data_IF_091144626009
#
_entry.id   IF_091144626009
#
_cell.length_a   1.000
_cell.length_b   1.000
_cell.length_c   1.000
_cell.angle_alpha   90.00
_cell.angle_beta   90.00
_cell.angle_gamma   90.00
#
_symmetry.space_group_name_H-M   'P 1'
#
loop_
_entity.id
_entity.type
_entity.pdbx_description
1 polymer ?
#
# COMPACT_ATOMS: atom_id res chain seq x y z
N UNK A 1 45.75 23.44 29.59
CA UNK A 1 45.68 22.90 27.90
C UNK A 1 44.09 22.93 27.78
N UNK A 2 44.07 23.48 26.49
CA UNK A 2 42.77 23.01 25.89
C UNK A 2 42.99 21.53 24.81
N UNK A 3 41.97 20.76 25.29
CA UNK A 3 41.97 19.77 24.38
C UNK A 3 41.75 20.25 22.97
N UNK A 4 42.57 20.42 22.14
CA UNK A 4 42.33 20.15 20.78
C UNK A 4 41.33 19.21 20.19
N UNK A 5 39.82 19.81 19.84
CA UNK A 5 39.07 19.13 19.45
C UNK A 5 39.34 18.42 18.08
N UNK A 6 40.06 17.37 18.00
CA UNK A 6 40.66 16.50 16.74
C UNK A 6 39.45 16.80 15.39
N UNK A 7 39.59 17.56 14.39
CA UNK A 7 38.31 17.80 13.33
C UNK A 7 37.76 16.17 13.40
N UNK A 8 36.54 15.70 13.24
CA UNK A 8 35.83 14.35 13.23
C UNK A 8 36.14 14.22 11.55
N UNK A 9 36.71 13.22 11.06
CA UNK A 9 36.60 12.67 10.07
C UNK A 9 34.94 12.91 9.12
N UNK A 10 35.07 13.78 8.56
CA UNK A 10 33.78 13.89 8.16
C UNK A 10 32.97 12.86 7.10
N UNK A 11 31.70 12.14 7.16
CA UNK A 11 32.06 11.00 6.66
C UNK A 11 31.96 11.30 5.38
N UNK A 12 32.69 10.04 4.68
CA UNK A 12 32.55 9.75 2.97
C UNK A 12 31.38 9.83 2.42
N UNK A 13 31.22 10.33 1.46
CA UNK A 13 30.21 10.44 0.35
C UNK A 13 29.71 8.94 -0.01
N UNK A 14 30.66 7.76 0.32
CA UNK A 14 29.76 6.85 0.21
C UNK A 14 29.39 6.06 1.75
N UNK A 15 29.95 6.13 2.45
CA UNK A 15 29.37 6.12 3.57
C UNK A 15 27.55 7.12 3.96
N UNK A 16 27.58 8.40 3.27
CA UNK A 16 26.03 9.01 3.47
C UNK A 16 25.59 8.21 2.22
N UNK A 17 25.96 7.67 1.45
CA UNK A 17 25.13 6.94 0.43
C UNK A 17 24.50 5.85 0.80
N UNK A 18 25.39 4.36 1.65
CA UNK A 18 25.13 3.51 1.98
C UNK A 18 24.49 3.65 3.33
N UNK A 19 24.57 4.85 4.13
CA UNK A 19 23.25 5.22 5.25
C UNK A 19 22.21 5.92 4.89
N UNK A 20 21.76 6.45 3.34
CA UNK A 20 20.69 6.43 2.65
C UNK A 20 20.23 5.32 2.32
N UNK A 21 20.67 4.79 1.13
CA UNK A 21 20.34 3.58 0.83
C UNK A 21 19.62 2.49 2.18
N UNK A 22 20.36 2.14 3.49
CA UNK A 22 19.96 1.16 3.90
C UNK A 22 19.04 2.07 4.68
N UNK A 23 18.72 3.40 4.99
CA UNK A 23 17.77 3.77 5.67
C UNK A 23 16.43 3.91 4.23
N UNK A 24 16.81 3.34 3.21
CA UNK A 24 15.50 3.82 2.58
C UNK A 24 14.77 2.53 2.47
N UNK A 25 15.15 0.80 3.05
CA UNK A 25 15.40 -0.04 3.00
C UNK A 25 14.74 -0.45 4.55
N UNK A 26 14.91 0.02 5.49
CA UNK A 26 14.62 0.21 6.88
C UNK A 26 13.30 0.20 7.31
N UNK A 27 12.36 -0.86 7.26
CA UNK A 27 11.15 -1.03 7.30
C UNK A 27 10.97 -1.37 8.59
N UNK A 28 9.92 0.17 8.88
CA UNK A 28 10.19 0.91 10.14
C UNK A 28 8.41 0.46 10.39
N UNK A 29 8.59 -0.28 11.44
CA UNK A 29 7.20 -0.80 11.97
C UNK A 29 6.37 0.34 12.49
N UNK A 30 5.35 0.62 12.99
CA UNK A 30 5.02 1.57 13.71
C UNK A 30 4.25 0.61 15.04
N UNK A 31 5.15 -0.28 15.56
CA UNK A 31 5.23 -0.14 16.72
C UNK A 31 5.45 0.64 17.98
N UNK A 32 5.21 1.47 19.17
CA UNK A 32 5.61 2.32 20.11
C UNK A 32 6.91 1.05 20.68
N UNK A 33 6.78 -0.27 20.81
CA UNK A 33 7.89 -0.87 21.56
C UNK A 33 9.15 -0.80 21.50
N UNK A 34 10.18 -1.76 21.94
CA UNK A 34 11.66 -1.64 21.62
C UNK A 34 12.05 -2.35 20.86
N UNK A 35 12.89 -1.92 19.54
CA UNK A 35 13.03 -2.29 18.27
C UNK A 35 13.41 -3.48 18.51
N UNK A 36 14.05 -4.50 18.95
CA UNK A 36 14.52 -6.05 19.20
C UNK A 36 12.72 -6.51 19.23
N UNK A 37 11.87 -6.11 20.05
CA UNK A 37 10.14 -6.21 19.99
C UNK A 37 9.75 -6.62 18.91
N UNK A 38 10.08 -5.53 18.37
CA UNK A 38 9.27 -4.91 16.71
C UNK A 38 9.91 -6.34 15.63
N UNK A 39 11.07 -6.70 15.28
CA UNK A 39 11.65 -7.44 15.02
C UNK A 39 11.13 -8.63 15.34
N UNK A 40 10.96 -9.04 16.34
CA UNK A 40 10.55 -10.35 17.37
C UNK A 40 8.80 -10.20 16.34
N UNK A 41 8.08 -9.40 16.92
CA UNK A 41 6.95 -9.70 16.25
C UNK A 41 6.74 -9.72 14.80
N UNK A 42 7.06 -9.35 13.83
CA UNK A 42 6.79 -9.12 12.89
C UNK A 42 7.74 -10.56 12.38
N UNK A 43 8.44 -11.23 12.79
CA UNK A 43 9.06 -12.74 12.47
C UNK A 43 7.79 -13.28 12.83
N UNK A 44 7.55 -13.04 13.63
CA UNK A 44 6.11 -13.80 13.78
C UNK A 44 4.83 -14.22 13.20
N UNK A 45 4.68 -13.27 12.52
CA UNK A 45 3.78 -12.01 11.92
C UNK A 45 3.68 -13.22 10.42
N UNK A 46 5.17 -13.02 10.13
CA UNK A 46 5.42 -13.68 8.76
C UNK A 46 5.22 -15.69 8.95
N UNK A 47 6.10 -15.90 9.84
CA UNK A 47 5.94 -17.05 10.25
C UNK A 47 4.65 -18.19 10.48
N UNK A 48 3.82 -17.17 11.69
CA UNK A 48 2.15 -17.29 11.18
C UNK A 48 1.99 -17.85 9.66
N UNK A 49 1.71 -16.98 9.49
CA UNK A 49 1.26 -16.80 7.56
C UNK A 49 2.16 -18.02 6.56
N UNK A 50 3.52 -18.06 7.30
CA UNK A 50 3.87 -19.04 5.89
C UNK A 50 3.24 -20.84 6.75
N UNK A 51 3.58 -20.94 8.07
CA UNK A 51 2.32 -21.76 8.44
C UNK A 51 1.62 -22.35 8.30
N UNK A 52 0.99 -21.38 8.71
CA UNK A 52 -0.71 -21.46 8.02
C UNK A 52 -0.98 -21.89 6.29
N UNK A 53 -0.35 -21.30 5.48
CA UNK A 53 0.15 -21.39 4.24
C UNK A 53 0.36 -22.88 3.86
N UNK A 54 1.39 -23.22 4.60
CA UNK A 54 2.10 -24.29 4.75
C UNK A 54 1.27 -25.70 4.58
N UNK A 55 0.18 -25.51 5.99
CA UNK A 55 -0.64 -26.57 6.19
C UNK A 55 -1.82 -26.32 5.00
N UNK A 56 -2.09 -25.53 4.59
CA UNK A 56 -3.24 -25.72 3.42
C UNK A 56 -2.72 -26.10 2.08
N UNK A 57 -1.84 -25.46 1.66
CA UNK A 57 -1.15 -26.26 0.68
C UNK A 57 -1.27 -27.68 0.84
N UNK A 58 -1.02 -28.03 2.15
CA UNK A 58 -0.49 -29.54 2.36
C UNK A 58 -1.85 -30.51 2.22
N UNK A 59 -2.86 -29.82 2.88
CA UNK A 59 -3.92 -30.28 2.82
C UNK A 59 -4.56 -30.39 1.70
N UNK A 60 -4.26 -29.11 0.74
CA UNK A 60 -4.93 -29.65 -0.62
C UNK A 60 -4.57 -30.06 -1.61
N UNK A 61 -2.75 -31.13 -1.51
CA UNK A 61 -1.71 -31.35 -1.97
C UNK A 61 -2.85 -32.87 -1.69
N UNK A 62 -2.95 -33.49 -0.46
CA UNK A 62 -2.87 -34.45 0.13
C UNK A 62 -4.56 -34.53 -0.45
N UNK A 63 -5.60 -33.89 -0.43
CA UNK A 63 -7.03 -34.35 -0.70
C UNK A 63 -6.68 -34.39 -2.44
N UNK A 64 -5.93 -33.99 -3.49
CA UNK A 64 -6.36 -34.00 -4.46
C UNK A 64 -5.00 -35.67 -4.81
N UNK A 65 -3.97 -35.70 -3.73
CA UNK A 65 -3.54 -36.87 -4.33
C UNK A 65 -4.03 -38.47 -4.01
N UNK A 66 -4.81 -38.13 -2.45
CA UNK A 66 -6.01 -39.35 -2.17
C UNK A 66 -7.14 -39.51 -2.97
N UNK A 67 -7.34 -38.82 -3.63
CA UNK A 67 -8.61 -38.50 -4.86
C UNK A 67 -9.47 -38.49 -3.80
N UNK A 68 -9.77 -37.53 -2.75
CA UNK A 68 -10.90 -36.92 -1.96
C UNK A 68 -11.21 -35.84 -2.52
N UNK A 69 -10.58 -35.28 -3.52
CA UNK A 69 -11.12 -34.29 -4.74
C UNK A 69 -10.72 -34.69 -6.21
N UNK A 70 -11.64 -34.92 -6.84
CA UNK A 70 -11.58 -35.13 -8.12
C UNK A 70 -11.92 -34.27 -9.31
N UNK A 71 -11.85 -34.84 -10.83
CA UNK A 71 -11.86 -33.85 -11.55
C UNK A 71 -13.77 -33.56 -11.57
N UNK A 72 -14.44 -34.74 -11.16
CA UNK A 72 -16.18 -33.98 -11.30
C UNK A 72 -16.75 -33.08 -10.18
N UNK A 73 -15.83 -32.79 -8.90
CA UNK A 73 -15.92 -31.44 -8.28
C UNK A 73 -16.08 -30.28 -9.18
N UNK A 74 -15.56 -30.18 -10.39
CA UNK A 74 -15.92 -29.35 -11.33
C UNK A 74 -16.73 -29.42 -12.01
N UNK A 75 -17.75 -30.11 -12.21
CA UNK A 75 -19.12 -30.46 -12.42
C UNK A 75 -19.87 -29.12 -12.30
N UNK A 76 -20.37 -28.53 -13.59
CA UNK A 76 -21.27 -27.26 -13.32
C UNK A 76 -20.26 -26.13 -13.00
N UNK A 77 -19.06 -26.32 -13.50
CA UNK A 77 -18.43 -24.97 -13.96
C UNK A 77 -18.24 -24.62 -15.14
N UNK A 78 -18.74 -25.48 -16.39
CA UNK A 78 -18.42 -25.10 -17.52
C UNK A 78 -17.59 -26.31 -18.13
N UNK A 79 -17.23 -25.96 -19.49
CA UNK A 79 -16.73 -27.27 -20.40
C UNK A 79 -15.13 -26.75 -20.36
N UNK A 80 -13.98 -27.50 -19.57
CA UNK A 80 -12.40 -27.62 -19.99
C UNK A 80 -11.88 -26.73 -21.14
N UNK A 81 -11.29 -25.63 -20.91
CA UNK A 81 -11.07 -24.39 -22.05
C UNK A 81 -9.67 -25.83 -22.93
N UNK A 82 -9.73 -25.87 -24.00
CA UNK A 82 -8.62 -26.27 -24.63
C UNK A 82 -7.47 -25.09 -24.23
N UNK A 83 -6.18 -25.96 -23.26
CA UNK A 83 -5.09 -25.33 -22.77
C UNK A 83 -4.31 -24.68 -24.74
N UNK A 84 -4.01 -23.59 -24.94
CA UNK A 84 -3.35 -22.88 -25.78
C UNK A 84 -2.19 -22.20 -24.41
N UNK A 85 -0.47 -23.01 -24.67
CA UNK A 85 0.28 -22.14 -24.48
C UNK A 85 0.10 -20.98 -24.08
N UNK A 86 -0.41 -20.32 -24.64
CA UNK A 86 -0.36 -18.69 -24.69
C UNK A 86 -1.46 -18.26 -23.35
N UNK A 87 -2.46 -18.58 -23.30
CA UNK A 87 -3.58 -18.71 -22.46
C UNK A 87 -3.48 -19.04 -20.65
N UNK A 88 -2.76 -20.21 -20.86
CA UNK A 88 -2.82 -20.84 -19.02
C UNK A 88 -1.82 -21.22 -18.91
N UNK A 89 -0.78 -21.23 -19.37
CA UNK A 89 0.69 -21.11 -19.06
C UNK A 89 1.44 -22.65 -19.63
N UNK A 90 2.36 -23.18 -18.94
CA UNK A 90 3.13 -24.29 -19.63
C UNK A 90 3.08 -25.58 -18.85
N UNK A 91 2.68 -25.14 -17.70
CA UNK A 91 2.25 -26.59 -16.71
C UNK A 91 1.25 -27.18 -17.96
N UNK A 92 1.38 -28.23 -17.59
CA UNK A 92 0.05 -29.15 -18.86
C UNK A 92 -0.80 -29.27 -17.74
N UNK A 93 -2.28 -29.59 -17.94
CA UNK A 93 -3.36 -29.98 -17.69
C UNK A 93 -2.88 -31.62 -16.87
N UNK A 94 -2.65 -32.06 -15.68
CA UNK A 94 -2.67 -33.40 -15.55
C UNK A 94 -3.91 -33.90 -16.09
N UNK A 95 -3.92 -34.92 -16.43
CA UNK A 95 -5.51 -35.57 -16.71
C UNK A 95 -6.99 -35.20 -16.48
N UNK A 96 -7.21 -34.41 -17.03
CA UNK A 96 -8.15 -33.20 -16.36
C UNK A 96 -9.60 -33.84 -16.18
N UNK A 97 -9.34 -35.50 -17.11
CA UNK A 97 -10.81 -36.15 -16.32
C UNK A 97 -10.39 -37.22 -15.21
N UNK A 98 -9.08 -36.98 -14.57
CA UNK A 98 -9.25 -38.21 -13.30
C UNK A 98 -8.74 -37.62 -12.36
N UNK A 99 -7.90 -35.95 -12.21
CA UNK A 99 -7.54 -35.39 -10.93
C UNK A 99 -7.73 -33.96 -10.77
N UNK A 100 -8.29 -33.24 -9.68
CA UNK A 100 -8.80 -32.04 -9.57
C UNK A 100 -8.14 -30.72 -9.58
N UNK A 101 -6.50 -30.73 -9.10
CA UNK A 101 -5.20 -30.32 -9.89
C UNK A 101 -5.14 -30.07 -10.86
N UNK A 102 -5.87 -29.59 -12.33
CA UNK A 102 -5.08 -29.60 -13.68
C UNK A 102 -4.08 -29.27 -13.81
N UNK A 103 -3.28 -27.99 -13.15
CA UNK A 103 -1.72 -27.28 -13.17
C UNK A 103 -1.55 -27.25 -11.69
N UNK A 104 -1.18 -27.89 -10.84
CA UNK A 104 -0.78 -28.44 -9.69
C UNK A 104 -0.10 -27.75 -9.36
N UNK A 105 1.34 -26.79 -9.21
CA UNK A 105 1.87 -26.03 -9.11
C UNK A 105 1.43 -24.48 -8.71
N UNK A 106 1.30 -24.53 -10.52
CA UNK A 106 0.21 -22.84 -10.80
C UNK A 106 -1.12 -22.67 -9.77
N UNK A 107 -1.41 -24.15 -9.44
CA UNK A 107 -3.16 -23.57 -8.70
C UNK A 107 -2.17 -23.55 -7.46
N UNK A 108 -1.31 -24.22 -6.86
CA UNK A 108 -1.09 -24.04 -5.23
C UNK A 108 -0.06 -23.03 -5.29
N UNK A 109 0.63 -22.57 -6.25
CA UNK A 109 1.25 -20.89 -6.14
C UNK A 109 0.01 -19.81 -5.51
N UNK A 110 -1.06 -19.95 -5.91
CA UNK A 110 -2.24 -18.85 -5.83
C UNK A 110 -2.07 -18.92 -4.44
N UNK A 111 -1.63 -19.98 -3.63
CA UNK A 111 -1.38 -19.77 -1.80
C UNK A 111 -0.79 -18.60 -1.53
N UNK A 112 0.12 -18.13 -2.47
CA UNK A 112 1.16 -17.02 -2.27
C UNK A 112 -0.03 -15.53 -1.53
N UNK A 113 -1.23 -15.76 -2.43
CA UNK A 113 -1.70 -14.10 -2.35
C UNK A 113 -2.74 -14.66 -0.99
N UNK A 114 -2.80 -15.53 -0.17
CA UNK A 114 -3.49 -16.07 0.97
C UNK A 114 -2.28 -15.96 2.10
N UNK A 115 -1.03 -15.81 1.90
CA UNK A 115 -0.09 -15.65 2.66
C UNK A 115 0.18 -14.34 3.08
N UNK A 116 -0.09 -13.24 1.51
CA UNK A 116 0.18 -11.73 1.74
C UNK A 116 -1.38 -11.59 2.19
N UNK A 117 -2.23 -11.95 2.27
CA UNK A 117 -3.83 -11.75 3.18
C UNK A 117 -3.57 -11.87 4.80
N UNK A 118 -2.82 -12.81 4.88
CA UNK A 118 -3.05 -13.72 6.29
C UNK A 118 -1.86 -12.35 6.96
N UNK A 119 -0.85 -11.73 6.40
CA UNK A 119 0.15 -11.32 6.91
C UNK A 119 -0.50 -9.45 6.82
N UNK A 120 -1.21 -9.02 6.48
CA UNK A 120 -2.18 -7.71 6.11
C UNK A 120 -3.40 -7.96 7.42
N UNK A 121 -4.19 -9.01 7.32
CA UNK A 121 -5.00 -9.28 7.94
C UNK A 121 -4.44 -9.50 9.99
N UNK A 122 -3.37 -9.79 10.02
CA UNK A 122 -2.36 -9.56 11.79
C UNK A 122 -2.58 -8.57 11.78
N UNK A 123 -1.91 -7.69 10.89
CA UNK A 123 -1.48 -6.01 11.21
C UNK A 123 -2.63 -5.10 11.05
N UNK A 124 -3.56 -5.82 10.86
CA UNK A 124 -4.89 -4.99 10.78
C UNK A 124 -5.52 -5.28 12.04
N UNK A 125 -5.46 -6.37 12.74
CA UNK A 125 -5.73 -6.92 13.99
C UNK A 125 -4.83 -6.49 15.19
N UNK A 126 -3.96 -6.53 15.08
CA UNK A 126 -2.71 -5.38 15.69
C UNK A 126 -3.27 -3.83 16.04
N UNK A 127 -3.94 -3.20 14.98
CA UNK A 127 -4.11 -2.04 15.11
C UNK A 127 -5.60 -1.80 16.16
N UNK A 128 -6.19 -2.30 15.04
CA UNK A 128 -7.46 -2.68 16.14
C UNK A 128 -7.71 -2.80 17.54
N UNK A 129 -6.43 -4.31 17.96
CA UNK A 129 -6.16 -4.12 19.16
C UNK A 129 -5.64 -2.87 20.02
N UNK A 130 -4.94 -2.26 19.29
CA UNK A 130 -4.38 -0.52 19.63
C UNK A 130 -5.32 0.48 19.80
N UNK A 131 -5.29 0.78 18.41
CA UNK A 131 -6.66 1.72 18.67
C UNK A 131 -7.80 1.09 19.40
N UNK A 132 -8.65 0.52 19.75
CA UNK A 132 -10.12 -0.49 20.49
C UNK A 132 -9.39 0.18 21.99
N UNK A 133 -8.45 0.22 22.19
CA UNK A 133 -7.83 0.44 23.60
C UNK A 133 -8.07 2.19 24.05
N UNK A 134 -7.33 2.74 22.69
CA UNK A 134 -7.19 4.16 23.22
C UNK A 134 -8.36 4.90 23.16
N UNK A 135 -9.42 4.79 21.57
CA UNK A 135 -10.38 5.37 21.74
C UNK A 135 -11.44 5.42 22.74
N UNK A 136 -11.44 4.27 23.94
CA UNK A 136 -12.09 4.14 25.34
C UNK A 136 -11.88 5.18 26.25
N UNK A 137 -10.84 5.25 25.97
CA UNK A 137 -9.72 6.12 27.09
C UNK A 137 -9.93 7.85 27.44
N UNK A 138 -9.82 8.44 26.38
CA UNK A 138 -9.48 9.82 26.62
C UNK A 138 -10.01 10.84 25.32
N UNK A 139 -11.37 11.88 25.61
CA UNK A 139 -11.72 12.78 25.12
C UNK A 139 -10.39 13.71 24.43
N UNK A 140 -9.26 13.86 24.89
CA UNK A 140 -8.03 14.32 24.61
C UNK A 140 -7.22 14.34 23.76
N UNK A 141 -7.59 12.57 23.11
CA UNK A 141 -6.57 12.20 22.00
C UNK A 141 -6.48 12.65 20.67
N UNK A 142 -7.54 13.57 20.09
CA UNK A 142 -7.16 14.19 19.11
C UNK A 142 -5.77 14.59 18.55
N UNK A 143 -5.26 15.05 19.28
CA UNK A 143 -3.95 15.42 19.24
C UNK A 143 -3.04 13.82 19.60
N UNK A 144 -3.42 13.15 19.39
CA UNK A 144 -2.30 11.88 19.28
C UNK A 144 -2.68 11.09 17.85
N UNK A 145 -3.67 11.08 17.09
CA UNK A 145 -4.16 10.93 16.02
C UNK A 145 -3.49 11.99 14.82
N UNK A 146 -2.90 12.55 15.72
CA UNK A 146 -2.36 13.85 14.88
C UNK A 146 -0.52 13.49 14.07
N UNK A 147 -0.14 11.95 14.36
CA UNK A 147 0.59 11.51 13.75
C UNK A 147 0.60 10.10 13.17
N UNK A 148 -1.29 9.92 12.83
CA UNK A 148 -1.42 8.35 12.58
C UNK A 148 -0.74 7.71 11.15
N UNK A 149 -0.28 6.91 11.19
CA UNK A 149 -0.37 6.22 9.77
C UNK A 149 -1.66 5.84 9.31
N UNK A 150 -2.36 6.20 8.29
CA UNK A 150 -3.05 6.40 7.29
C UNK A 150 -3.91 5.23 7.74
N UNK A 151 -3.18 3.94 7.01
CA UNK A 151 -3.27 2.41 7.08
C UNK A 151 -3.45 1.84 8.64
N UNK A 152 -2.74 2.41 9.58
CA UNK A 152 -2.89 2.36 11.20
C UNK A 152 -4.19 2.42 11.85
N UNK A 153 -4.49 3.69 11.20
CA UNK A 153 -5.80 4.54 11.56
C UNK A 153 -6.85 3.63 11.65
N UNK A 154 -6.91 3.53 9.88
CA UNK A 154 -8.05 2.49 9.49
C UNK A 154 -7.86 1.27 9.10
N UNK A 155 -8.31 0.48 10.09
CA UNK A 155 -7.48 -1.08 10.05
C UNK A 155 -8.64 -1.56 9.26
N UNK A 156 -9.96 -0.92 8.95
CA UNK A 156 -10.71 -1.70 8.12
C UNK A 156 -10.40 -1.59 6.59
N UNK A 157 -9.35 -0.90 6.22
CA UNK A 157 -8.96 -0.66 4.93
C UNK A 157 -7.96 -1.77 4.58
N UNK A 158 -7.02 -1.88 5.94
CA UNK A 158 -6.28 -3.57 5.94
C UNK A 158 -7.28 -4.58 5.54
N UNK A 159 -8.04 -5.25 6.30
CA UNK A 159 -9.14 -6.12 6.19
C UNK A 159 -9.95 -6.34 5.07
N UNK A 160 -9.93 -5.15 4.34
CA UNK A 160 -10.79 -5.31 3.37
C UNK A 160 -9.55 -5.50 1.59
N UNK A 161 -8.61 -5.17 1.85
CA UNK A 161 -7.20 -4.91 0.95
C UNK A 161 -6.96 -7.08 1.50
N UNK A 162 -6.78 -7.53 2.37
CA UNK A 162 -6.51 -9.10 2.69
C UNK A 162 -8.02 -9.43 2.53
N UNK A 163 -9.04 -9.24 2.55
CA UNK A 163 -10.61 -9.67 1.43
C UNK A 163 -9.98 -9.90 0.30
N UNK A 164 -9.72 -9.05 -0.48
CA UNK A 164 -9.23 -9.08 -2.22
C UNK A 164 -8.45 -9.83 -2.45
N UNK A 165 -7.27 -9.89 -1.66
CA UNK A 165 -6.42 -11.09 -1.55
C UNK A 165 -6.76 -12.84 -1.35
N UNK A 166 -7.67 -12.82 -0.46
CA UNK A 166 -8.26 -14.32 -0.30
C UNK A 166 -9.19 -14.55 -1.74
N UNK A 167 -10.02 -13.54 -2.08
CA UNK A 167 -11.05 -13.65 -3.30
C UNK A 167 -10.28 -14.10 -4.36
N UNK A 168 -8.95 -13.36 -4.76
CA UNK A 168 -7.62 -13.56 -5.62
C UNK A 168 -6.99 -14.78 -5.64
N UNK A 169 -6.89 -15.50 -4.36
CA UNK A 169 -5.86 -16.60 -4.28
C UNK A 169 -7.35 -17.80 -4.46
N UNK A 170 -8.76 -17.66 -4.13
CA UNK A 170 -9.69 -18.78 -4.47
C UNK A 170 -10.12 -18.68 -6.07
N UNK A 171 -10.14 -17.14 -6.48
CA UNK A 171 -10.56 -17.48 -8.32
C UNK A 171 -9.97 -18.36 -9.01
N UNK A 172 -8.24 -17.68 -8.65
CA UNK A 172 -7.20 -18.02 -9.51
C UNK A 172 -7.00 -19.33 -9.38
N UNK A 173 -6.75 -19.77 -7.73
CA UNK A 173 -6.49 -21.46 -7.83
C UNK A 173 -7.56 -22.31 -8.42
N UNK A 174 -9.33 -21.63 -8.29
CA UNK A 174 -10.45 -22.51 -9.12
C UNK A 174 -9.97 -22.44 -10.25
N UNK A 175 -9.84 -21.27 -10.89
CA UNK A 175 -9.40 -20.94 -12.46
C UNK A 175 -7.95 -22.45 -13.02
N UNK A 176 -6.84 -22.39 -12.52
CA UNK A 176 -5.71 -23.49 -12.78
C UNK A 176 -5.92 -24.34 -12.07
N UNK A 177 -7.00 -24.82 -10.99
CA UNK A 177 -7.44 -26.37 -10.83
C UNK A 177 -8.07 -26.80 -12.10
N UNK A 178 -9.34 -26.12 -12.40
CA UNK A 178 -10.26 -26.57 -13.28
C UNK A 178 -10.04 -26.62 -14.74
N UNK A 179 -9.44 -25.68 -15.25
CA UNK A 179 -9.27 -24.83 -17.03
C UNK A 179 -10.41 -24.49 -16.80
N UNK A 180 -11.85 -24.12 -16.07
CA UNK A 180 -13.08 -23.78 -17.02
C UNK A 180 -13.38 -22.15 -17.11
N UNK A 181 -14.07 -22.30 -18.29
CA UNK A 181 -14.37 -20.07 -18.85
C UNK A 181 -14.82 -19.65 -17.38
N UNK A 182 -15.72 -20.65 -16.61
CA UNK A 182 -16.12 -19.82 -15.11
C UNK A 182 -14.74 -19.45 -14.11
N UNK A 183 -14.07 -20.29 -14.14
CA UNK A 183 -13.02 -20.39 -13.48
C UNK A 183 -12.10 -18.71 -13.84
N UNK A 184 -12.06 -19.00 -14.95
CA UNK A 184 -10.95 -17.99 -15.82
C UNK A 184 -11.52 -16.64 -15.51
N UNK A 185 -12.80 -16.71 -15.67
CA UNK A 185 -13.73 -15.14 -15.79
C UNK A 185 -13.67 -14.49 -14.20
N UNK A 186 -14.01 -15.33 -13.55
CA UNK A 186 -13.83 -15.52 -11.74
C UNK A 186 -12.70 -14.31 -11.40
N UNK A 187 -11.39 -15.52 -11.95
CA UNK A 187 -9.76 -14.99 -11.66
C UNK A 187 -9.55 -13.72 -12.17
N UNK A 188 -9.99 -13.21 -13.58
CA UNK A 188 -9.90 -12.02 -14.05
C UNK A 188 -10.64 -10.88 -13.73
N UNK A 189 -11.67 -11.23 -13.44
CA UNK A 189 -12.65 -10.40 -12.52
C UNK A 189 -11.76 -9.66 -11.14
N UNK A 190 -11.37 -10.75 -10.42
CA UNK A 190 -10.84 -10.77 -9.01
C UNK A 190 -9.59 -9.49 -9.34
N UNK A 191 -9.28 -9.61 -10.41
CA UNK A 191 -7.53 -8.74 -10.51
C UNK A 191 -7.82 -7.16 -10.78
N UNK A 192 -8.85 -7.47 -11.47
CA UNK A 192 -9.91 -5.87 -11.26
C UNK A 192 -10.05 -5.38 -10.03
N UNK A 193 -11.15 -6.28 -9.58
CA UNK A 193 -11.43 -6.27 -7.75
C UNK A 193 -9.97 -5.21 -7.31
N UNK A 194 -8.45 -5.69 -6.98
CA UNK A 194 -7.81 -5.51 -6.28
C UNK A 194 -7.16 -4.66 -6.75
N UNK A 195 -6.79 -4.10 -7.99
CA UNK A 195 -6.21 -3.15 -9.07
C UNK A 195 -6.91 -1.70 -8.54
N UNK A 196 -8.51 -1.69 -8.87
CA UNK A 196 -9.33 -0.57 -7.86
C UNK A 196 -9.21 -0.84 -6.70
N UNK A 197 -9.26 -1.39 -5.84
CA UNK A 197 -8.97 -1.08 -4.31
C UNK A 197 -7.71 -0.20 -4.46
N UNK A 198 -6.30 -1.00 -4.94
CA UNK A 198 -5.00 -0.15 -4.03
C UNK A 198 -5.23 1.32 -4.96
N UNK A 199 -5.77 1.17 -6.50
CA UNK A 199 -6.25 3.11 -6.88
C UNK A 199 -6.99 3.39 -5.77
N UNK A 200 -8.04 3.29 -5.22
CA UNK A 200 -8.63 3.88 -4.49
C UNK A 200 -7.71 4.17 -3.04
N UNK A 201 -7.22 2.93 -2.41
CA UNK A 201 -6.16 3.98 -1.22
C UNK A 201 -5.19 4.57 -1.72
N UNK A 202 -4.81 5.08 -2.57
CA UNK A 202 -3.82 5.65 -3.12
C UNK A 202 -4.52 6.97 -3.88
N UNK A 203 -5.65 7.07 -4.23
CA UNK A 203 -6.76 8.06 -4.17
C UNK A 203 -6.74 8.84 -2.80
N UNK A 204 -7.17 8.18 -1.97
CA UNK A 204 -7.59 8.30 -0.18
C UNK A 204 -6.08 8.56 0.38
N UNK A 205 -5.17 8.51 -0.43
CA UNK A 205 -3.96 9.31 0.18
C UNK A 205 -3.69 10.24 -0.64
N UNK A 206 -4.13 10.29 -1.89
CA UNK A 206 -3.83 11.87 -2.46
C UNK A 206 -5.15 12.69 -1.66
N UNK A 207 -5.93 12.63 -1.87
CA UNK A 207 -7.34 13.31 -0.69
C UNK A 207 -6.84 13.81 0.19
N UNK A 208 -6.02 13.15 1.49
CA UNK A 208 -5.56 13.29 2.49
C UNK A 208 -4.44 14.31 2.21
N UNK A 209 -3.88 13.79 1.33
CA UNK A 209 -2.54 15.15 1.31
C UNK A 209 -3.15 16.47 0.55
N UNK A 210 -4.07 16.21 -0.08
CA UNK A 210 -4.98 17.81 -0.79
C UNK A 210 -5.58 18.14 0.21
N UNK A 211 -5.74 17.98 1.88
CA UNK A 211 -6.47 17.85 2.47
C UNK A 211 -7.81 18.64 2.34
N UNK A 212 -8.21 17.73 1.62
CA UNK A 212 -9.56 17.75 1.26
C UNK A 212 -10.66 17.24 2.21
N UNK A 213 -10.61 17.74 3.64
CA UNK A 213 -10.61 16.92 4.91
C UNK A 213 -12.15 16.73 5.50
N UNK A 214 -12.94 16.34 4.37
CA UNK A 214 -14.25 16.05 4.69
C UNK A 214 -14.22 14.41 5.41
N UNK A 215 -14.42 14.93 7.02
CA UNK A 215 -14.52 13.20 6.76
C UNK A 215 -15.19 11.91 6.46
N UNK A 216 -16.67 12.07 6.02
CA UNK A 216 -17.73 12.20 5.14
C UNK A 216 -17.44 11.81 3.56
N UNK A 217 -16.48 12.80 3.13
CA UNK A 217 -16.27 12.67 1.93
C UNK A 217 -14.78 11.24 1.54
N UNK A 218 -14.36 11.14 3.01
CA UNK A 218 -13.35 9.97 2.71
C UNK A 218 -13.65 8.98 2.82
N UNK A 219 -14.80 8.42 3.65
CA UNK A 219 -15.71 7.49 3.83
C UNK A 219 -16.33 7.52 2.92
N UNK A 220 -17.64 8.36 2.30
CA UNK A 220 -17.83 8.07 1.03
C UNK A 220 -16.50 7.88 -0.29
N UNK A 221 -15.86 8.57 0.04
CA UNK A 221 -14.46 7.89 -1.57
C UNK A 221 -13.95 6.50 -1.22
N UNK A 222 -13.82 5.85 0.31
CA UNK A 222 -13.63 4.89 0.29
C UNK A 222 -14.34 3.49 0.03
N UNK A 223 -15.67 3.79 0.49
CA UNK A 223 -17.10 2.92 -0.09
C UNK A 223 -17.47 2.96 -1.36
N UNK A 224 -17.42 4.30 -2.02
CA UNK A 224 -17.64 4.15 -3.21
C UNK A 224 -16.64 3.55 -4.58
N UNK A 225 -15.01 3.36 -3.85
CA UNK A 225 -14.08 2.92 -4.74
C UNK A 225 -14.59 1.16 -4.07
N UNK A 226 -14.91 0.88 -3.32
CA UNK A 226 -14.93 -0.76 -2.69
C UNK A 226 -16.09 -1.42 -3.64
N UNK A 227 -16.91 -0.30 -3.37
CA UNK A 227 -18.34 -0.85 -4.67
C UNK A 227 -18.06 -0.64 -5.83
N UNK A 228 -17.54 0.70 -6.36
CA UNK A 228 -17.04 0.82 -7.82
C UNK A 228 -16.23 -0.77 -8.27
N UNK A 229 -15.29 -0.73 -7.46
CA UNK A 229 -13.95 -2.47 -7.75
C UNK A 229 -15.26 -3.56 -7.93
N UNK A 230 -16.02 -4.06 -7.24
CA UNK A 230 -16.97 -4.88 -7.05
C UNK A 230 -17.73 -4.79 -8.61
N UNK A 231 -18.59 -3.75 -8.32
CA UNK A 231 -19.15 -3.52 -9.95
C UNK A 231 -18.46 -3.61 -11.39
N UNK A 232 -17.66 -3.35 -11.39
CA UNK A 232 -16.62 -3.00 -12.23
C UNK A 232 -16.19 -4.23 -12.21
N UNK A 233 -15.54 -5.43 -11.44
CA UNK A 233 -15.23 -6.57 -11.67
C UNK A 233 -16.58 -7.38 -12.48
N UNK A 234 -17.57 -6.74 -11.96
CA UNK A 234 -18.96 -7.87 -12.46
C UNK A 234 -19.28 -7.21 -13.18
N UNK A 235 -19.00 -6.06 -14.09
CA UNK A 235 -19.70 -5.80 -15.50
C UNK A 235 -18.14 -6.11 -16.31
N UNK A 236 -16.54 -6.32 -15.96
CA UNK A 236 -16.00 -7.14 -16.93
C UNK A 236 -15.76 -8.19 -16.78
N UNK A 237 -16.81 -9.17 -16.20
CA UNK A 237 -17.20 -10.19 -15.82
C UNK A 237 -18.10 -10.69 -17.51
N UNK A 238 -19.07 -9.23 -17.55
CA UNK A 238 -20.90 -9.58 -18.32
C UNK A 238 -19.63 -9.39 -19.75
N UNK A 239 -19.05 -8.25 -20.09
CA UNK A 239 -18.29 -8.01 -21.13
C UNK A 239 -17.33 -9.25 -21.76
N UNK A 240 -16.20 -9.35 -21.11
CA UNK A 240 -15.56 -10.50 -21.23
C UNK A 240 -16.84 -11.46 -21.45
N UNK A 241 -17.74 -11.83 -21.09
CA UNK A 241 -18.18 -13.65 -21.57
C UNK A 241 -19.07 -13.06 -23.00
N UNK A 242 -19.06 -12.04 -23.15
CA UNK A 242 -20.08 -11.58 -24.67
C UNK A 242 -18.98 -11.54 -25.74
N UNK A 243 -17.38 -10.82 -25.37
CA UNK A 243 -16.62 -10.45 -26.94
C UNK A 243 -15.76 -11.83 -26.75
N UNK A 244 -15.39 -12.80 -26.43
CA UNK A 244 -14.41 -13.89 -26.99
C UNK A 244 -13.05 -13.16 -26.40
N UNK A 245 -12.52 -13.90 -25.32
CA UNK A 245 -11.08 -13.41 -24.70
C UNK A 245 -10.01 -13.32 -25.88
N UNK A 246 -9.40 -12.04 -25.74
CA UNK A 246 -8.15 -11.94 -26.42
C UNK A 246 -7.19 -10.48 -25.65
N UNK A 247 -7.75 -9.70 -25.32
CA UNK A 247 -6.62 -8.83 -25.25
C UNK A 247 -5.97 -8.95 -23.66
N UNK A 248 -5.34 -9.51 -23.64
CA UNK A 248 -4.60 -9.44 -22.08
C UNK A 248 -3.33 -8.62 -22.05
N UNK A 249 -3.19 -7.36 -22.80
CA UNK A 249 -2.42 -6.28 -22.86
C UNK A 249 -3.20 -5.09 -21.85
N UNK A 250 -4.54 -5.17 -21.86
CA UNK A 250 -5.06 -4.45 -21.32
C UNK A 250 -4.72 -4.26 -19.53
N UNK A 251 -4.97 -5.61 -19.01
CA UNK A 251 -4.98 -6.37 -17.64
C UNK A 251 -2.88 -5.85 -17.04
N UNK A 252 -2.35 -6.09 -18.02
CA UNK A 252 -0.81 -5.47 -17.44
C UNK A 252 -0.82 -4.20 -17.58
N UNK A 253 -1.34 -3.09 -18.55
CA UNK A 253 -1.49 -2.15 -18.59
C UNK A 253 -2.50 -1.31 -17.54
N UNK A 254 -3.13 -2.03 -16.86
CA UNK A 254 -4.62 -2.01 -15.69
C UNK A 254 -3.17 -2.22 -14.23
N UNK A 255 -2.70 -2.97 -13.76
CA UNK A 255 -2.23 -3.48 -13.10
C UNK A 255 -0.62 -2.52 -12.85
N UNK A 256 -0.08 -2.31 -14.19
CA UNK A 256 1.00 -1.37 -14.35
C UNK A 256 0.07 -0.04 -13.93
N UNK A 257 -0.63 0.48 -14.31
CA UNK A 257 -1.29 2.38 -13.87
C UNK A 257 -1.71 1.94 -12.34
N UNK A 258 -2.33 0.53 -12.04
CA UNK A 258 -2.72 1.08 -10.72
C UNK A 258 -0.86 0.80 -9.86
N UNK A 259 -0.12 0.30 -10.19
CA UNK A 259 1.23 0.35 -9.11
C UNK A 259 2.15 1.27 -9.57
N UNK A 260 1.77 1.77 -10.99
CA UNK A 260 2.65 2.90 -11.94
C UNK A 260 1.98 4.40 -11.32
N UNK A 261 0.52 4.77 -11.73
CA UNK A 261 0.05 5.72 -11.06
C UNK A 261 -0.09 5.57 -9.49
N UNK A 262 -0.50 4.59 -8.59
CA UNK A 262 -0.53 4.65 -7.38
C UNK A 262 0.87 4.70 -6.44
N UNK A 263 1.95 4.56 -7.04
CA UNK A 263 3.24 4.63 -6.71
C UNK A 263 4.07 5.75 -6.97
N UNK A 264 4.63 5.95 -8.52
CA UNK A 264 4.66 7.03 -8.88
C UNK A 264 4.16 8.86 -8.85
N UNK A 265 3.22 8.31 -9.02
CA UNK A 265 2.53 10.03 -8.38
C UNK A 265 3.21 11.02 -7.67
N UNK A 266 2.68 10.08 -6.79
CA UNK A 266 3.31 10.97 -5.63
C UNK A 266 5.17 10.79 -5.65
N UNK A 267 6.01 9.73 -6.06
CA UNK A 267 7.45 9.78 -6.52
C UNK A 267 7.39 11.25 -7.42
N UNK A 268 6.94 11.26 -8.38
CA UNK A 268 7.21 12.16 -8.83
C UNK A 268 7.10 13.18 -9.12
N UNK A 269 6.21 13.83 -8.16
CA UNK A 269 5.55 14.86 -7.41
C UNK A 269 7.17 15.32 -5.90
N UNK A 270 7.63 13.84 -5.84
CA UNK A 270 8.47 14.01 -4.51
C UNK A 270 10.08 14.56 -5.03
N UNK A 271 9.92 13.52 -6.17
CA UNK A 271 11.54 14.16 -7.36
C UNK A 271 11.29 15.45 -8.11
N UNK A 272 10.05 15.94 -8.45
CA UNK A 272 10.35 16.96 -9.06
C UNK A 272 10.54 18.10 -8.11
N UNK A 273 10.13 18.13 -6.71
CA UNK A 273 10.27 18.77 -5.74
C UNK A 273 11.60 18.62 -5.08
N UNK A 274 12.03 17.56 -5.31
CA UNK A 274 13.41 17.54 -5.09
C UNK A 274 14.45 18.20 -6.00
N UNK A 275 14.23 18.08 -7.47
CA UNK A 275 14.92 18.42 -8.15
C UNK A 275 14.97 20.19 -8.53
N UNK A 276 13.47 20.62 -8.67
CA UNK A 276 13.25 22.37 -7.57
C UNK A 276 14.37 22.52 -6.36
N UNK A 277 14.15 21.56 -5.55
CA UNK A 277 15.43 22.13 -4.30
C UNK A 277 16.35 22.13 -5.01
N UNK A 278 17.02 21.16 -5.81
CA UNK A 278 18.13 20.91 -6.11
C UNK A 278 18.99 22.35 -7.37
N UNK A 279 18.19 22.27 -7.70
CA UNK A 279 18.29 23.63 -8.76
C UNK A 279 18.02 25.08 -8.27
N UNK A 280 16.86 25.15 -6.90
CA UNK A 280 16.65 26.44 -6.76
C UNK A 280 18.34 26.72 -5.57
N UNK A 281 19.05 25.61 -5.55
CA UNK A 281 19.98 25.47 -4.51
C UNK A 281 21.32 26.23 -4.97
N UNK A 282 21.16 25.76 -6.05
CA UNK A 282 22.36 26.24 -7.06
C UNK A 282 22.01 27.63 -7.76
N UNK A 283 20.71 28.28 -7.56
CA UNK A 283 20.50 29.47 -8.17
C UNK A 283 20.55 30.71 -6.96
N UNK A 284 19.99 29.97 -5.90
CA UNK A 284 20.13 30.82 -4.87
C UNK A 284 20.41 31.22 -3.65
N UNK A 285 21.87 30.69 -3.73
CA UNK A 285 22.50 30.25 -2.91
C UNK A 285 23.06 29.66 -1.29
N UNK A 286 23.47 30.16 -0.64
CA UNK A 286 24.35 29.38 0.58
C UNK A 286 22.78 29.77 1.48
N UNK A 287 22.28 31.07 1.61
CA UNK A 287 21.23 31.22 2.73
C UNK A 287 19.93 30.18 2.22
N UNK A 288 18.99 30.04 1.28
CA UNK A 288 18.69 29.46 0.73
C UNK A 288 18.10 27.97 0.96
N UNK A 289 19.54 27.11 0.91
CA UNK A 289 20.49 25.67 1.27
C UNK A 289 19.75 25.77 2.70
N UNK A 290 20.42 26.97 3.56
CA UNK A 290 20.14 26.75 5.20
C UNK A 290 18.56 26.45 5.40
N UNK A 291 17.90 27.35 5.04
CA UNK A 291 15.92 27.72 4.88
C UNK A 291 15.50 26.05 4.48
N UNK A 292 16.36 25.61 3.56
CA UNK A 292 15.61 24.48 3.13
C UNK A 292 16.01 23.10 3.79
N UNK A 293 17.72 23.05 4.46
CA UNK A 293 17.61 21.96 5.82
C UNK A 293 17.00 22.40 6.87
N UNK A 294 16.86 23.35 7.37
CA UNK A 294 15.34 23.62 8.56
C UNK A 294 14.57 23.22 7.96
N UNK A 295 13.79 23.38 7.34
CA UNK A 295 12.84 22.97 6.88
C UNK A 295 12.76 21.26 6.22
N UNK A 296 13.80 20.58 6.20
CA UNK A 296 14.32 19.24 5.58
C UNK A 296 13.99 18.99 6.79
N UNK A 297 15.06 18.86 7.87
CA UNK A 297 15.36 18.94 9.31
C UNK A 297 13.74 18.67 9.89
N UNK A 298 13.06 19.21 9.65
CA UNK A 298 11.59 19.18 10.18
C UNK A 298 11.03 18.60 9.22
N UNK A 299 11.49 18.40 7.76
CA UNK A 299 10.44 17.32 7.12
C UNK A 299 10.75 15.57 7.06
N UNK A 300 11.93 15.99 7.35
CA UNK A 300 12.53 14.25 7.67
C UNK A 300 12.25 13.44 8.97
N UNK A 301 12.02 14.30 10.08
CA UNK A 301 11.44 14.11 10.88
C UNK A 301 10.21 13.43 10.50
N UNK A 302 9.30 14.35 9.88
CA UNK A 302 7.56 13.68 9.33
C UNK A 302 7.66 13.10 8.19
N UNK A 303 8.69 12.42 7.47
CA UNK A 303 8.44 12.15 5.94
C UNK A 303 9.65 10.26 6.49
N UNK A 304 9.18 9.56 7.40
CA UNK A 304 9.60 8.30 7.52
C UNK A 304 8.98 7.23 6.33
N UNK A 305 9.46 7.47 4.97
CA UNK A 305 8.83 6.61 3.76
C UNK A 305 9.98 5.83 3.56
N UNK A 306 9.12 4.83 3.65
CA UNK A 306 10.40 3.33 3.28
C UNK A 306 10.25 3.36 1.38
N UNK A 307 10.63 3.86 0.81
CA UNK A 307 10.83 4.25 -0.47
C UNK A 307 11.52 2.32 -1.21
N UNK A 308 12.45 2.04 -0.47
CA UNK A 308 13.03 0.32 -0.59
C UNK A 308 11.58 -0.43 -0.84
N UNK A 309 10.74 0.01 -0.55
CA UNK A 309 9.14 -1.14 -0.21
C UNK A 309 8.60 -0.94 -1.69
N UNK A 310 8.47 0.66 -2.06
CA UNK A 310 7.60 0.90 -3.25
C UNK A 310 8.59 0.24 -4.41
N UNK A 311 9.72 0.32 -4.22
CA UNK A 311 10.79 0.04 -5.33
C UNK A 311 10.74 -2.14 -5.19
N UNK A 312 10.54 -2.56 -4.16
CA UNK A 312 10.58 -4.25 -4.07
C UNK A 312 9.22 -4.51 -4.58
N UNK A 313 8.34 -3.57 -4.48
CA UNK A 313 6.68 -3.92 -5.31
C UNK A 313 6.93 -3.40 -7.05
N UNK A 314 7.56 -2.51 -7.50
CA UNK A 314 7.71 -2.49 -8.96
C UNK A 314 8.74 -3.76 -9.29
N UNK A 315 10.08 -3.86 -8.44
CA UNK A 315 10.86 -4.82 -9.05
C UNK A 315 9.90 -6.79 -8.84
N UNK A 316 9.37 -6.77 -7.89
CA UNK A 316 8.60 -7.60 -7.94
C UNK A 316 7.63 -8.38 -9.31
N UNK A 317 7.06 -6.98 -9.32
CA UNK A 317 5.82 -7.07 -10.69
C UNK A 317 6.50 -7.48 -11.83
N UNK A 318 7.65 -6.50 -12.38
CA UNK A 318 8.43 -6.72 -13.41
C UNK A 318 9.23 -8.01 -13.40
N UNK A 319 9.85 -8.81 -12.52
CA UNK A 319 10.15 -9.84 -12.33
C UNK A 319 9.04 -10.62 -12.38
N UNK A 320 8.06 -10.84 -11.87
CA UNK A 320 6.57 -11.74 -12.07
C UNK A 320 6.69 -11.27 -13.89
N UNK A 321 6.51 -10.73 -14.37
CA UNK A 321 6.02 -9.99 -15.47
C UNK A 321 6.63 -11.04 -16.28
N UNK A 322 8.55 -11.11 -16.39
CA UNK A 322 9.33 -11.84 -16.85
C UNK A 322 9.17 -13.17 -16.81
N UNK A 323 8.77 -13.39 -15.81
CA UNK A 323 8.59 -14.87 -15.42
C UNK A 323 7.50 -15.32 -16.41
N UNK A 324 6.36 -14.97 -16.70
CA UNK A 324 5.21 -15.43 -17.32
C UNK A 324 5.69 -15.32 -18.75
N UNK A 325 6.51 -14.10 -19.26
CA UNK A 325 6.35 -13.96 -20.65
C UNK A 325 7.43 -14.94 -20.99
N UNK A 326 8.50 -15.34 -20.16
CA UNK A 326 9.55 -16.62 -19.94
C UNK A 326 8.96 -18.05 -20.21
N UNK A 327 7.46 -18.08 -19.76
CA UNK A 327 6.54 -19.17 -19.37
C UNK A 327 6.27 -19.40 -20.76
N UNK A 328 5.35 -18.24 -21.45
CA UNK A 328 4.75 -18.41 -22.74
C UNK A 328 5.62 -18.92 -23.80
N UNK A 329 6.84 -17.93 -23.24
CA UNK A 329 7.31 -17.80 -24.92
C UNK A 329 8.72 -19.42 -25.23
N UNK A 330 9.44 -19.54 -23.63
CA UNK A 330 9.93 -20.39 -23.99
C UNK A 330 10.16 -21.31 -23.11
N UNK A 331 9.59 -21.82 -21.81
CA UNK A 331 9.76 -23.00 -21.21
C UNK A 331 8.45 -23.86 -21.76
N UNK A 332 7.37 -23.74 -22.90
CA UNK A 332 6.73 -24.39 -23.40
C UNK A 332 7.80 -24.95 -24.61
N UNK A 333 8.71 -25.28 -24.70
CA UNK A 333 9.71 -25.64 -25.44
C UNK A 333 10.47 -27.24 -24.51
N UNK A 334 10.53 -28.30 -25.70
CA UNK A 334 10.69 -29.47 -25.12
C UNK A 334 12.05 -30.06 -23.96
N UNK A 335 12.73 -28.78 -23.60
CA UNK A 335 13.52 -28.54 -22.33
C UNK A 335 13.31 -27.68 -21.46
N UNK A 336 11.96 -27.71 -21.12
CA UNK A 336 11.21 -27.00 -20.09
C UNK A 336 10.43 -27.77 -19.73
N UNK A 337 9.99 -28.92 -20.28
CA UNK A 337 8.35 -29.39 -20.73
C UNK A 337 7.51 -29.80 -19.10
N UNK A 338 6.21 -29.70 -19.96
CA UNK A 338 5.25 -29.11 -18.91
C UNK A 338 5.30 -29.87 -18.09
N UNK A 339 6.04 -30.89 -17.50
CA UNK A 339 5.97 -31.79 -16.23
C UNK A 339 7.18 -31.07 -15.33
N UNK A 340 7.77 -30.29 -15.46
CA UNK A 340 9.21 -29.73 -15.29
C UNK A 340 8.63 -28.69 -13.80
N UNK A 341 9.56 -28.87 -12.66
CA UNK A 341 8.79 -28.88 -11.52
C UNK A 341 9.26 -27.42 -11.07
N UNK A 342 10.25 -26.49 -12.06
CA UNK A 342 9.94 -25.04 -12.15
C UNK A 342 8.85 -24.67 -13.14
N UNK A 343 8.10 -23.82 -12.69
CA UNK A 343 6.80 -23.33 -13.84
C UNK A 343 7.16 -21.83 -13.36
N UNK A 344 7.11 -20.58 -14.34
CA UNK A 344 7.15 -19.62 -14.64
C UNK A 344 5.84 -18.85 -14.07
N UNK A 345 4.96 -19.45 -14.82
CA UNK A 345 3.67 -18.65 -13.98
C UNK A 345 3.21 -19.25 -12.85
N UNK A 346 4.05 -20.26 -12.43
CA UNK A 346 3.54 -20.12 -11.11
C UNK A 346 4.32 -18.92 -10.13
N UNK A 347 5.66 -18.73 -10.18
CA UNK A 347 6.29 -17.46 -10.02
C UNK A 347 5.94 -16.06 -10.30
N UNK A 348 5.05 -16.59 -11.32
CA UNK A 348 4.10 -14.82 -11.74
C UNK A 348 3.19 -14.58 -10.20
N UNK A 349 2.73 -15.60 -9.91
CA UNK A 349 1.74 -15.46 -8.60
C UNK A 349 2.22 -14.77 -7.39
N UNK A 350 3.54 -15.93 -7.00
CA UNK A 350 4.26 -15.60 -5.98
C UNK A 350 4.47 -14.12 -6.16
N UNK A 351 5.03 -13.27 -7.18
CA UNK A 351 5.77 -12.32 -7.68
C UNK A 351 4.65 -10.79 -7.69
N UNK A 352 3.57 -11.71 -8.07
CA UNK A 352 2.36 -10.72 -7.31
C UNK A 352 1.76 -10.16 -6.44
N UNK A 353 1.73 -11.48 -5.58
CA UNK A 353 0.92 -11.56 -4.11
C UNK A 353 2.33 -10.67 -3.31
N UNK A 354 3.58 -10.46 -3.44
CA UNK A 354 4.60 -10.13 -3.05
C UNK A 354 4.63 -8.59 -3.73
N UNK A 355 4.46 -8.42 -4.76
CA UNK A 355 4.12 -7.12 -5.03
C UNK A 355 2.84 -6.39 -4.15
N UNK A 356 1.80 -6.67 -4.18
CA UNK A 356 0.32 -6.33 -3.02
C UNK A 356 0.95 -6.19 -1.68
N UNK A 357 2.22 -7.45 -1.14
CA UNK A 357 2.69 -7.10 0.04
C UNK A 357 3.70 -5.94 -0.09
N UNK A 358 4.22 -5.59 -0.61
CA UNK A 358 5.15 -4.14 -1.22
C UNK A 358 4.39 -3.27 -0.72
N UNK A 359 3.22 -3.25 -1.65
CA UNK A 359 2.78 -1.85 -1.83
C UNK A 359 1.47 -1.73 -0.42
N UNK A 360 1.30 -2.55 0.03
CA UNK A 360 0.36 -2.46 1.22
C UNK A 360 1.75 -1.94 2.56
N UNK A 361 2.76 -2.60 2.38
CA UNK A 361 3.82 -2.05 3.57
C UNK A 361 4.28 -0.90 3.28
N UNK A 362 4.18 -0.78 2.31
CA UNK A 362 4.96 0.62 2.04
C UNK A 362 3.74 1.91 2.17
N UNK A 363 2.39 1.72 2.06
CA UNK A 363 1.68 2.52 2.35
C UNK A 363 1.22 2.72 4.06
N UNK A 364 1.72 1.52 4.74
CA UNK A 364 1.79 1.19 5.67
C UNK A 364 2.51 2.39 6.62
N UNK A 365 3.72 2.17 6.03
CA UNK A 365 5.16 2.28 6.57
C UNK A 365 4.66 4.22 6.29
N UNK A 366 3.55 4.88 5.43
CA UNK A 366 3.54 6.76 5.47
C UNK A 366 2.96 7.17 6.92
N UNK A 367 3.63 7.78 7.35
CA UNK A 367 3.49 8.68 8.52
C UNK A 367 2.75 10.17 7.75
N UNK A 368 1.90 10.70 8.13
CA UNK A 368 1.51 12.21 7.86
C UNK A 368 1.24 13.00 8.65
N UNK A 369 2.06 13.63 9.04
CA UNK A 369 2.27 14.77 9.72
C UNK A 369 1.02 16.12 9.25
N UNK A 370 -0.33 16.08 9.76
CA UNK A 370 -1.00 16.65 8.82
C UNK A 370 -1.56 18.14 9.57
N UNK A 371 -1.00 18.25 11.07
CA UNK A 371 -1.23 19.60 11.74
C UNK A 371 0.18 20.24 11.73
N UNK A 372 1.22 20.10 11.87
CA UNK A 372 2.21 20.87 11.45
C UNK A 372 2.14 22.01 10.73
N UNK A 373 1.33 21.68 9.49
CA UNK A 373 0.81 22.37 8.16
C UNK A 373 -0.55 23.48 8.85
N UNK A 374 -1.16 23.30 10.12
CA UNK A 374 -2.21 23.98 10.27
C UNK A 374 -1.63 24.74 11.46
N UNK A 375 -0.69 24.37 12.17
CA UNK A 375 0.05 25.10 12.99
C UNK A 375 0.66 26.18 12.38
N UNK A 376 1.52 25.97 11.13
CA UNK A 376 2.46 27.30 10.38
C UNK A 376 1.15 28.28 10.12
N UNK A 377 -0.04 27.78 9.55
CA UNK A 377 -0.75 28.84 8.90
C UNK A 377 -1.75 29.37 9.97
N UNK A 378 -1.96 28.84 11.19
CA UNK A 378 -2.45 29.53 12.00
C UNK A 378 -1.41 30.64 13.08
N UNK A 379 -0.16 30.12 13.05
CA UNK A 379 1.29 30.86 13.43
C UNK A 379 1.22 31.98 12.58
N UNK A 380 1.12 31.26 11.36
CA UNK A 380 1.32 32.95 10.14
C UNK A 380 0.09 34.17 9.97
N UNK A 381 -1.07 33.18 10.26
CA UNK A 381 -2.32 34.30 10.76
C UNK A 381 -2.19 35.12 11.80
N UNK A 382 -2.15 34.72 12.82
CA UNK A 382 -1.83 35.06 14.32
C UNK A 382 -0.37 36.40 14.23
N UNK A 383 0.74 35.53 13.52
CA UNK A 383 1.80 37.36 13.40
C UNK A 383 1.44 38.31 12.13
N UNK A 384 0.13 37.93 11.32
CA UNK A 384 0.10 38.51 10.13
C UNK A 384 -1.01 40.06 11.19
N UNK A 385 -1.98 39.68 12.06
CA UNK A 385 -2.94 40.05 12.69
C UNK A 385 -1.78 40.58 13.49
N UNK A 386 -0.93 40.59 14.32
CA UNK A 386 -0.05 41.44 14.91
C UNK A 386 0.72 42.26 14.68
N UNK A 387 0.99 42.06 13.09
CA UNK A 387 2.03 42.93 12.23
C UNK A 387 0.80 44.00 11.93
N UNK A 388 -0.16 43.53 11.59
CA UNK A 388 -1.29 44.78 11.64
C UNK A 388 -1.39 45.68 12.82
N UNK A 389 -1.58 45.42 13.79
CA UNK A 389 -1.96 46.35 15.01
C UNK A 389 -0.96 47.18 15.08
N UNK A 390 0.77 46.50 15.30
CA UNK A 390 1.90 47.31 15.13
C UNK A 390 2.41 48.49 14.05
N UNK A 391 1.71 48.06 13.02
CA UNK A 391 1.77 49.29 11.83
C UNK A 391 0.87 50.25 11.80
N UNK A 392 -0.37 50.33 12.59
CA UNK A 392 -1.32 51.33 12.71
C UNK A 392 -0.72 51.89 14.11
N UNK A 393 0.10 51.57 15.15
CA UNK A 393 -0.11 52.63 16.31
C UNK A 393 1.07 53.74 16.08
N UNK A 394 2.12 54.03 14.86
CA UNK A 394 2.85 54.57 14.96
C UNK A 394 2.34 56.15 13.87
N UNK A 395 1.07 56.45 14.30
CA UNK A 395 0.15 56.91 13.47
C UNK A 395 -0.43 58.05 14.09
N UNK A 396 -0.65 57.79 15.41
CA UNK A 396 -1.69 58.77 15.96
C UNK A 396 -1.23 59.21 17.07
N UNK A 397 -0.44 60.09 17.29
CA UNK A 397 0.06 61.58 18.45
C UNK A 397 -1.61 61.83 18.76
N UNK A 398 -2.51 61.33 19.88
CA UNK A 398 -3.62 62.33 20.46
C UNK A 398 -5.04 61.36 20.47
N UNK A 399 -5.01 60.89 21.60
CA UNK A 399 -6.75 60.33 21.27
C UNK A 399 -6.46 59.23 22.23
N UNK A 400 -7.01 59.22 23.65
CA UNK A 400 -7.29 58.28 24.87
C UNK A 400 -8.85 58.05 24.46
N UNK A 401 -9.00 56.77 23.98
CA UNK A 401 -10.85 56.07 23.99
C UNK A 401 -10.33 54.83 23.68
N UNK A 402 -11.19 53.86 24.18
CA UNK A 402 -10.93 52.52 23.88
C UNK A 402 -10.68 51.03 24.57
N UNK A 403 -9.63 50.97 25.87
CA UNK A 403 -9.67 49.71 26.67
C UNK A 403 -10.32 49.26 27.11
N UNK A 404 -11.30 48.79 26.17
CA UNK A 404 -12.45 48.10 26.90
C UNK A 404 -13.20 47.03 25.85
N UNK A 405 -12.98 46.47 25.07
CA UNK A 405 -13.20 45.31 24.13
C UNK A 405 -12.63 44.22 23.75
N UNK A 406 -11.38 43.97 24.78
CA UNK A 406 -10.71 42.51 24.62
C UNK A 406 -11.09 41.65 26.19
N UNK A 407 -11.58 42.25 27.18
CA UNK A 407 -12.01 41.65 28.25
C UNK A 407 -13.06 40.60 28.25
N UNK A 408 -14.47 41.21 26.96
CA UNK A 408 -15.23 41.09 26.57
C UNK A 408 -15.45 39.42 26.08
N UNK A 409 -14.36 39.57 24.98
CA UNK A 409 -14.45 38.44 23.86
C UNK A 409 -13.82 37.32 24.86
N UNK A 410 -13.29 37.32 26.05
CA UNK A 410 -12.38 36.07 26.38
C UNK A 410 -13.82 35.42 27.32
N UNK A 411 -15.08 36.44 27.78
CA UNK A 411 -15.62 35.74 28.67
C UNK A 411 -16.55 34.69 27.69
N UNK A 412 -17.07 35.35 26.44
CA UNK A 412 -17.79 34.33 25.50
C UNK A 412 -16.99 33.61 24.66
N UNK A 413 -15.86 32.59 25.78
CA UNK A 413 -15.31 31.42 24.50
C UNK A 413 -15.44 30.38 26.19
N UNK A 414 -15.61 30.50 27.29
CA UNK A 414 -15.43 30.07 28.30
C UNK A 414 -17.06 29.40 28.44
N UNK A 415 -18.02 30.15 28.28
CA UNK A 415 -19.48 29.72 28.08
C UNK A 415 -20.36 28.35 27.19
N UNK A 416 -19.16 28.27 25.80
CA UNK A 416 -19.77 27.73 25.17
C UNK A 416 -19.53 25.95 25.57
N UNK A 417 -18.51 25.72 26.22
CA UNK A 417 -18.46 24.54 27.25
C UNK A 417 -19.54 23.42 27.88
N UNK A 418 -20.76 24.31 28.06
CA UNK A 418 -21.46 23.84 28.88
C UNK A 418 -23.16 22.65 27.85
N UNK A 419 -23.05 22.70 26.65
CA UNK A 419 -23.51 22.64 26.07
C UNK A 419 -23.23 21.84 24.66
N UNK A 420 -22.76 20.85 24.91
CA UNK A 420 -22.53 19.63 24.36
C UNK A 420 -22.03 18.06 25.17
#
# INVERSE_FOLDING_TARGET
MSSGDDPQPTPTLLRRALSAFTHSFSFHIPWEGPPKTKRKVFAAIICIAAVFNAVVIFLVWLADSEDWLTAQDWEGWGSAIRQTPTAVGCEYAANPATRYLAQPITSLSNFGFTFTAVVILQFALLDLRHNGLKNLVCNSDFEKLRESQLIGAHPLLSINLAGCCVVMCYTSFCWHASLTHKGGTMDMGSIYVICIYIIGLASVRLISYLHLRNSKVLTVAIHTVSFGALYAGYRVYEHNRLIGYENWEDMTIFLILGVVVGVPFPFFIGIARMLKNTIGGCILGKEWLKRIEKKEKEREVRRRRSWGLAILALISILAGKLFREYDQTWMCSDWFGPHHWFQGHALWHVFCAFAILFVYLFFRSEVFNIYGYLNESREEEFNWAERGRNSGRSSSSGGEVMELTMVERRASREGIGEVL
#
